data_IF_655059783670
#
_entry.id   IF_655059783670
#
_cell.length_a   1.000
_cell.length_b   1.000
_cell.length_c   1.000
_cell.angle_alpha   90.00
_cell.angle_beta   90.00
_cell.angle_gamma   90.00
#
_symmetry.space_group_name_H-M   'P 1'
#
loop_
_entity.id
_entity.type
_entity.pdbx_description
1 polymer ?
#
# COMPACT_ATOMS: atom_id res chain seq x y z
N UNK A 1 11.78 9.36 -3.15
CA UNK A 1 12.79 9.37 -3.45
C UNK A 1 13.38 10.45 -4.19
N UNK A 2 15.11 10.68 -4.71
CA UNK A 2 15.70 11.51 -5.53
C UNK A 2 15.13 11.59 -7.21
N UNK A 3 15.08 9.75 -7.11
CA UNK A 3 14.30 9.23 -8.75
C UNK A 3 12.86 9.73 -8.77
N UNK A 4 12.00 9.59 -7.70
CA UNK A 4 10.84 10.25 -8.14
C UNK A 4 10.74 11.79 -8.31
N UNK A 5 11.04 12.88 -7.74
CA UNK A 5 11.65 14.39 -8.32
C UNK A 5 11.98 14.05 -9.63
N UNK A 6 12.72 13.48 -10.69
CA UNK A 6 13.17 13.21 -11.61
C UNK A 6 11.98 13.21 -12.54
N UNK A 7 11.61 12.11 -12.11
CA UNK A 7 9.84 11.49 -12.94
C UNK A 7 9.15 12.77 -12.88
N UNK A 8 8.79 13.48 -12.21
CA UNK A 8 8.09 14.49 -11.76
C UNK A 8 7.95 15.79 -12.52
N UNK A 9 8.99 16.20 -13.04
CA UNK A 9 10.02 16.64 -13.85
C UNK A 9 9.46 16.66 -15.38
N UNK A 10 9.85 15.56 -15.79
CA UNK A 10 9.85 14.92 -17.23
C UNK A 10 8.14 14.67 -17.67
N UNK A 11 7.06 14.60 -17.51
CA UNK A 11 5.48 14.33 -17.65
C UNK A 11 5.56 13.13 -17.50
N UNK A 12 5.89 12.43 -17.21
CA UNK A 12 6.13 10.61 -17.62
C UNK A 12 4.78 9.97 -16.79
N UNK A 13 3.96 11.09 -15.57
CA UNK A 13 2.75 10.28 -15.23
C UNK A 13 1.78 10.03 -16.25
N UNK A 14 1.94 10.70 -17.79
CA UNK A 14 0.69 10.66 -19.22
C UNK A 14 1.68 10.00 -20.16
N UNK A 15 2.62 9.34 -19.67
CA UNK A 15 2.92 8.41 -20.59
C UNK A 15 2.53 7.07 -21.67
N UNK A 16 1.84 6.08 -20.44
CA UNK A 16 1.19 5.55 -20.45
C UNK A 16 -0.71 5.64 -20.46
N UNK A 17 -1.48 5.03 -20.35
CA UNK A 17 -2.61 4.82 -19.82
C UNK A 17 -2.53 4.77 -17.79
N UNK A 18 -3.51 5.12 -17.24
CA UNK A 18 -3.80 5.06 -16.01
C UNK A 18 -2.78 6.03 -15.92
N UNK A 19 -2.43 6.98 -15.87
CA UNK A 19 -1.40 7.66 -15.00
C UNK A 19 -0.35 7.06 -14.96
N UNK A 20 0.07 6.27 -15.89
CA UNK A 20 1.35 5.19 -16.15
C UNK A 20 1.44 4.25 -15.03
N UNK A 21 0.40 3.90 -14.38
CA UNK A 21 0.08 2.54 -13.49
C UNK A 21 -0.32 1.21 -14.29
N UNK A 22 0.24 0.11 -14.75
CA UNK A 22 -0.09 -0.62 -15.05
C UNK A 22 -1.07 -1.93 -14.22
N UNK A 23 -0.56 -1.80 -12.84
CA UNK A 23 -1.58 -2.29 -12.06
C UNK A 23 -1.78 -1.75 -10.54
N UNK A 24 -2.93 -1.86 -9.68
CA UNK A 24 -2.81 -1.21 -8.50
C UNK A 24 -2.43 -2.23 -7.10
N UNK A 25 -2.83 -1.86 -5.87
CA UNK A 25 -2.99 -2.50 -4.87
C UNK A 25 -3.48 -1.67 -4.19
N UNK A 26 -3.97 -1.73 -2.94
CA UNK A 26 -4.65 -1.56 -1.44
C UNK A 26 -3.99 -1.57 -0.38
N UNK A 27 -4.04 -1.25 0.69
CA UNK A 27 -3.69 -1.50 2.45
C UNK A 27 -4.61 -2.43 2.79
N UNK A 28 -4.06 -3.24 3.40
CA UNK A 28 -4.39 -4.44 4.14
C UNK A 28 -4.13 -4.72 5.90
N UNK A 29 -4.17 -5.36 6.41
CA UNK A 29 -4.03 -5.89 7.73
C UNK A 29 -3.98 -7.58 7.77
N UNK A 30 -2.57 -7.51 7.90
CA UNK A 30 -1.94 -9.02 7.94
C UNK A 30 -2.07 -8.97 9.37
N UNK A 31 -2.93 -10.14 10.01
CA UNK A 31 -2.78 -10.41 11.81
C UNK A 31 -2.41 -11.74 11.78
N UNK A 32 -2.19 -11.88 12.63
CA UNK A 32 -2.27 -13.29 13.25
C UNK A 32 -3.21 -14.48 13.33
N UNK A 33 -3.08 -15.68 13.07
CA UNK A 33 -4.38 -16.58 13.22
C UNK A 33 -5.49 -16.41 13.92
N UNK A 34 -6.48 -16.40 13.90
CA UNK A 34 -7.58 -16.33 14.23
C UNK A 34 -7.39 -14.94 15.22
N UNK A 35 -7.06 -13.86 14.60
CA UNK A 35 -7.29 -12.77 15.17
C UNK A 35 -7.41 -12.05 16.54
N UNK A 36 -6.36 -12.90 17.45
CA UNK A 36 -5.81 -12.84 18.32
C UNK A 36 -6.39 -11.66 19.80
N UNK A 37 -5.95 -10.60 18.77
CA UNK A 37 -6.43 -8.80 18.90
C UNK A 37 -7.79 -8.46 18.69
N UNK A 38 -8.49 -8.87 17.71
CA UNK A 38 -9.45 -8.45 17.41
C UNK A 38 -9.66 -7.40 16.54
N UNK A 39 -8.62 -7.13 15.41
CA UNK A 39 -8.34 -5.96 14.89
C UNK A 39 -9.03 -5.77 13.67
N UNK A 40 -9.88 -5.30 13.69
CA UNK A 40 -11.02 -4.98 12.46
C UNK A 40 -11.01 -3.61 11.19
N UNK A 41 -10.38 -2.52 12.19
CA UNK A 41 -10.34 -1.57 11.72
C UNK A 41 -9.23 -0.85 12.19
N UNK A 42 -9.14 0.87 11.32
CA UNK A 42 -8.09 1.70 11.76
C UNK A 42 -8.12 2.17 13.44
N UNK A 43 -9.25 2.04 13.74
CA UNK A 43 -9.39 2.40 15.21
C UNK A 43 -8.27 1.93 16.12
N UNK A 44 -8.46 0.30 15.82
CA UNK A 44 -8.34 -0.44 16.61
C UNK A 44 -6.59 -0.53 16.84
N UNK A 45 -5.96 -0.06 16.23
CA UNK A 45 -4.59 0.48 16.06
C UNK A 45 -4.14 1.26 16.92
N UNK A 46 -5.00 2.03 17.40
CA UNK A 46 -5.07 3.01 18.97
C UNK A 46 -5.07 2.63 19.96
N UNK A 47 -5.35 1.27 20.30
CA UNK A 47 -5.22 0.44 21.78
C UNK A 47 -3.83 0.35 22.02
N UNK A 48 -3.74 0.04 22.80
CA UNK A 48 -2.26 0.23 24.39
C UNK A 48 -1.89 -1.27 24.17
N UNK A 49 -2.91 -2.33 23.88
CA UNK A 49 -1.90 -3.91 23.93
C UNK A 49 -1.96 -4.18 22.42
N UNK A 50 -1.78 -3.41 21.72
CA UNK A 50 -1.35 -3.37 19.84
C UNK A 50 -0.69 -3.47 19.07
N UNK A 51 0.27 -3.81 19.40
CA UNK A 51 1.77 -3.64 18.13
C UNK A 51 1.71 -4.03 16.92
N UNK A 52 1.75 -2.58 16.24
CA UNK A 52 1.99 -2.57 14.69
C UNK A 52 3.36 -2.37 13.79
N UNK A 53 3.39 -3.11 13.00
CA UNK A 53 4.48 -2.92 12.25
C UNK A 53 4.18 -2.47 11.08
N UNK A 54 5.23 -1.43 10.72
CA UNK A 54 4.96 -0.19 9.29
C UNK A 54 6.12 0.09 9.22
N UNK A 55 6.62 0.10 7.60
CA UNK A 55 7.81 0.65 7.36
C UNK A 55 7.92 2.43 7.62
N UNK A 56 9.08 2.70 7.65
CA UNK A 56 9.10 4.19 8.05
C UNK A 56 8.71 5.55 6.42
N UNK A 57 7.54 6.20 6.32
CA UNK A 57 7.16 7.17 5.68
C UNK A 57 8.30 7.94 5.06
N UNK A 58 9.10 8.55 5.62
CA UNK A 58 10.81 9.01 5.41
C UNK A 58 11.48 8.04 4.12
N UNK A 59 11.21 6.69 4.41
CA UNK A 59 12.56 6.04 3.37
C UNK A 59 11.70 5.43 2.76
N UNK A 60 10.40 4.72 2.97
CA UNK A 60 9.54 3.66 2.27
C UNK A 60 8.48 4.88 1.51
N UNK A 61 8.58 4.19 0.28
CA UNK A 61 7.19 5.16 -0.59
C UNK A 61 5.80 4.17 0.19
N UNK A 62 5.61 2.80 0.20
CA UNK A 62 4.57 1.82 0.61
C UNK A 62 4.17 2.18 2.03
N UNK A 63 5.38 2.89 2.59
CA UNK A 63 4.91 3.59 4.23
C UNK A 63 4.03 4.68 3.99
N UNK A 64 4.16 5.37 3.26
CA UNK A 64 3.37 6.90 2.94
C UNK A 64 1.76 5.82 2.21
N UNK A 65 1.93 5.39 1.60
CA UNK A 65 0.17 5.07 1.62
C UNK A 65 -0.26 4.65 2.51
N UNK A 66 0.28 3.71 3.68
CA UNK A 66 -0.13 3.33 4.92
C UNK A 66 -0.49 4.10 5.73
N UNK A 67 0.72 4.91 5.89
CA UNK A 67 0.58 6.46 6.39
C UNK A 67 -1.33 7.28 5.85
N UNK A 68 -1.44 7.19 4.10
CA UNK A 68 -2.38 8.29 4.13
C UNK A 68 -3.83 7.63 3.97
N UNK A 69 -3.50 6.06 4.26
CA UNK A 69 -5.08 5.54 4.36
C UNK A 69 -5.43 5.68 5.77
N UNK A 70 -4.34 5.57 6.59
CA UNK A 70 -4.55 6.03 8.26
C UNK A 70 -5.18 7.30 8.32
N UNK A 71 -4.67 8.07 7.58
CA UNK A 71 -4.95 9.49 7.89
C UNK A 71 -6.54 9.73 7.05
N UNK A 72 -7.13 9.69 6.16
CA UNK A 72 -8.34 8.98 5.32
C UNK A 72 -9.30 9.18 6.18
N UNK A 73 -9.21 7.73 7.11
CA UNK A 73 -9.97 6.82 7.67
C UNK A 73 -10.41 7.94 8.98
N UNK A 74 -9.31 8.45 9.80
CA UNK A 74 -9.75 9.38 10.61
C UNK A 74 -10.87 10.45 9.88
N UNK A 75 -10.14 11.21 8.63
CA UNK A 75 -11.12 12.41 8.36
C UNK A 75 -12.41 11.65 7.85
N UNK A 76 -12.71 10.64 7.37
CA UNK A 76 -13.77 10.30 7.12
C UNK A 76 -14.96 10.50 8.25
N UNK A 77 -13.71 9.79 9.35
CA UNK A 77 -14.17 9.83 10.62
C UNK A 77 -15.47 11.34 11.09
N UNK A 78 -14.68 12.28 11.11
CA UNK A 78 -15.31 13.68 11.10
C UNK A 78 -14.08 14.32 11.92
N UNK A 79 -12.58 13.93 12.17
CA UNK A 79 -11.89 14.66 12.77
C UNK A 79 -11.57 15.76 12.05
N UNK A 80 -11.17 16.63 12.91
CA UNK A 80 -9.98 17.55 12.44
C UNK A 80 -9.13 17.45 11.92
N UNK A 81 -8.35 18.09 11.84
CA UNK A 81 -6.75 17.83 11.62
C UNK A 81 -6.07 17.84 12.79
N UNK A 82 -6.52 18.27 13.69
CA UNK A 82 -5.51 18.00 15.01
C UNK A 82 -5.63 17.06 15.35
N UNK A 83 -7.25 16.74 15.67
CA UNK A 83 -7.53 15.11 16.32
C UNK A 83 -7.05 14.24 15.42
N UNK A 84 -6.96 14.19 13.85
CA UNK A 84 -5.99 13.34 13.59
C UNK A 84 -4.72 13.24 13.37
N UNK A 85 -3.88 14.26 13.56
CA UNK A 85 -2.73 14.44 13.96
C UNK A 85 -2.13 13.45 15.52
N UNK A 86 -3.60 13.79 16.40
CA UNK A 86 -3.27 12.62 17.66
C UNK A 86 -4.18 11.42 17.14
N UNK A 87 -4.88 10.97 16.72
CA UNK A 87 -5.29 9.40 16.55
C UNK A 87 -3.62 8.76 15.76
N UNK A 88 -3.20 10.37 14.47
CA UNK A 88 -2.00 9.09 14.19
C UNK A 88 -0.71 9.36 15.00
N UNK A 89 -0.84 9.96 16.53
CA UNK A 89 0.27 9.70 17.41
C UNK A 89 0.24 8.57 18.05
N UNK A 90 -1.24 8.30 18.68
CA UNK A 90 -1.21 7.01 19.05
C UNK A 90 -0.86 5.76 18.12
N UNK A 91 -1.55 6.10 17.38
CA UNK A 91 -1.07 4.60 15.82
C UNK A 91 0.33 4.98 15.75
N UNK A 92 1.14 5.64 15.68
CA UNK A 92 2.76 5.45 15.57
C UNK A 92 3.25 5.44 17.00
N UNK A 93 2.77 5.42 17.92
CA UNK A 93 3.45 5.17 19.35
C UNK A 93 3.32 3.51 19.27
N UNK A 94 2.31 2.67 18.89
CA UNK A 94 1.83 1.47 18.92
C UNK A 94 2.94 0.84 17.75
N UNK A 95 3.66 1.25 17.19
CA UNK A 95 4.33 1.14 16.19
C UNK A 95 5.97 0.35 16.85
N UNK A 96 6.17 -1.06 16.82
CA UNK A 96 7.36 -1.22 17.46
C UNK A 96 8.71 -1.24 16.52
N UNK A 97 8.54 -1.60 14.93
CA UNK A 97 9.74 -1.26 14.30
C UNK A 97 9.01 -0.64 13.05
N UNK A 98 9.92 0.56 12.77
CA UNK A 98 9.99 1.11 11.22
C UNK A 98 10.85 0.77 10.68
N UNK A 99 10.81 0.11 10.01
CA UNK A 99 12.00 -0.64 8.94
C UNK A 99 11.90 0.57 7.93
N UNK A 100 13.26 0.24 7.09
CA UNK A 100 13.63 1.00 6.02
C UNK A 100 12.73 1.04 5.03
N UNK A 101 11.77 -0.70 4.71
CA UNK A 101 11.38 -0.55 3.62
C UNK A 101 10.41 -1.69 3.77
N UNK A 102 9.60 -2.25 3.11
CA UNK A 102 8.03 -2.86 3.01
C UNK A 102 8.90 -4.10 3.56
N UNK A 103 9.41 -4.54 2.66
CA UNK A 103 10.23 -6.10 2.95
C UNK A 103 10.47 -6.26 4.34
N UNK A 104 11.43 -5.01 4.86
CA UNK A 104 12.24 -5.16 5.70
C UNK A 104 10.38 -5.52 6.70
N UNK A 105 9.30 -4.99 6.51
CA UNK A 105 8.72 -4.77 7.62
C UNK A 105 8.14 -6.51 7.67
N UNK A 106 7.69 -6.38 6.44
CA UNK A 106 7.33 -8.07 6.48
C UNK A 106 8.22 -8.84 6.76
N UNK A 107 9.65 -8.91 7.02
CA UNK A 107 9.91 -10.00 7.45
C UNK A 107 10.22 -9.32 9.32
N UNK A 108 10.45 -8.47 9.75
CA UNK A 108 9.92 -8.17 11.05
C UNK A 108 8.89 -8.94 11.41
N UNK A 109 7.62 -8.94 10.96
CA UNK A 109 6.21 -9.40 11.16
C UNK A 109 6.12 -10.80 10.88
N UNK A 110 6.29 -11.32 9.73
CA UNK A 110 6.02 -12.91 9.17
C UNK A 110 7.30 -13.76 10.15
N UNK A 111 9.17 -13.27 9.81
CA UNK A 111 9.98 -14.10 10.19
C UNK A 111 10.02 -13.89 11.38
N UNK A 112 10.64 -12.82 12.40
CA UNK A 112 10.92 -12.69 13.32
C UNK A 112 9.52 -12.39 14.79
N UNK A 113 8.03 -12.74 13.90
CA UNK A 113 7.07 -13.09 15.02
C UNK A 113 6.97 -11.73 15.56
N UNK A 114 7.18 -10.40 15.58
CA UNK A 114 7.12 -9.24 16.37
C UNK A 114 5.74 -8.18 15.69
N UNK A 115 5.07 -7.78 16.64
CA UNK A 115 3.43 -7.39 16.64
C UNK A 115 2.43 -7.80 16.41
N UNK A 116 1.53 -7.40 16.51
CA UNK A 116 0.03 -8.06 16.20
C UNK A 116 -0.49 -8.05 14.52
N UNK A 117 -0.46 -6.92 14.19
CA UNK A 117 -0.68 -6.36 12.98
C UNK A 117 0.17 -5.71 11.93
N UNK A 118 0.41 -5.94 10.28
CA UNK A 118 1.59 -5.59 9.88
C UNK A 118 0.20 -4.63 8.66
N UNK A 119 0.87 -3.30 8.78
CA UNK A 119 0.34 -2.28 7.69
C UNK A 119 0.70 -2.71 5.98
N UNK A 120 0.03 -3.62 5.49
CA UNK A 120 0.51 -4.33 3.90
C UNK A 120 0.05 -3.88 3.04
N UNK A 121 0.89 -3.94 2.16
CA UNK A 121 -0.18 -3.67 0.79
C UNK A 121 -0.99 -5.42 0.44
N UNK A 122 -1.88 -5.34 -0.70
CA UNK A 122 -2.66 -6.20 -0.89
C UNK A 122 -2.38 -7.72 -1.13
N UNK A 123 -1.37 -7.31 -2.23
CA UNK A 123 -0.39 -7.97 -3.13
C UNK A 123 0.13 -8.96 -2.00
N UNK A 124 1.43 -8.26 -0.83
CA UNK A 124 2.18 -8.62 -0.07
C UNK A 124 1.41 -9.50 1.16
N UNK A 125 0.18 -9.43 1.42
CA UNK A 125 -0.43 -9.89 2.29
C UNK A 125 -1.37 -11.61 1.91
N UNK A 126 -1.52 -11.49 0.52
CA UNK A 126 -1.98 -12.43 -0.09
C UNK A 126 -1.02 -13.73 -0.18
N UNK A 127 0.49 -13.28 -0.86
CA UNK A 127 1.86 -13.68 -0.68
C UNK A 127 2.31 -14.05 0.40
N UNK A 128 1.91 -13.62 1.77
CA UNK A 128 2.46 -14.39 2.60
C UNK A 128 0.72 -15.37 3.07
N UNK A 129 -0.13 -15.50 3.14
CA UNK A 129 -0.97 -16.45 3.10
C UNK A 129 -0.81 -17.59 2.40
N UNK A 130 -0.27 -17.43 0.98
CA UNK A 130 0.07 -18.56 0.27
C UNK A 130 1.68 -19.17 0.57
N UNK A 131 2.97 -18.65 0.89
CA UNK A 131 3.86 -18.86 1.73
C UNK A 131 3.98 -19.21 3.33
N UNK A 132 2.78 -19.10 4.34
CA UNK A 132 2.56 -19.41 5.07
C UNK A 132 0.99 -20.15 5.63
N UNK A 133 0.76 -20.61 5.05
CA UNK A 133 -0.12 -21.22 5.15
C UNK A 133 -1.06 -21.69 6.39
N UNK A 134 -2.10 -21.10 6.73
CA UNK A 134 -3.07 -21.54 8.22
C UNK A 134 -2.28 -20.51 9.46
N UNK A 135 -1.25 -19.28 9.08
CA UNK A 135 -0.50 -18.76 10.21
C UNK A 135 -1.06 -17.03 10.21
N UNK A 136 -1.44 -16.51 9.09
CA UNK A 136 -2.24 -15.65 9.13
C UNK A 136 -3.62 -15.62 9.00
N UNK A 137 -4.25 -14.06 9.15
CA UNK A 137 -5.18 -13.67 8.11
C UNK A 137 -5.15 -12.08 7.62
N UNK A 138 -6.04 -11.73 6.54
CA UNK A 138 -6.04 -10.40 6.42
C UNK A 138 -7.21 -10.03 6.58
N UNK A 139 -7.32 -8.72 7.42
CA UNK A 139 -8.35 -7.97 7.84
C UNK A 139 -8.51 -6.55 6.60
N UNK A 140 -9.62 -6.46 5.86
CA UNK A 140 -9.70 -5.18 4.70
C UNK A 140 -10.75 -4.71 5.39
N UNK A 141 -9.85 -2.98 5.75
CA UNK A 141 -10.21 -2.14 6.69
C UNK A 141 -11.91 -1.61 5.92
N UNK A 142 -12.39 -0.71 6.65
CA UNK A 142 -13.48 -0.27 6.26
C UNK A 142 -13.30 0.66 5.00
N UNK A 143 -11.96 1.45 4.96
CA UNK A 143 -11.55 2.49 4.30
C UNK A 143 -9.61 2.17 3.94
N UNK A 144 -9.32 2.39 2.84
CA UNK A 144 -8.47 1.89 2.40
C UNK A 144 -7.85 2.97 1.20
N UNK A 145 -6.45 3.23 1.25
CA UNK A 145 -6.21 4.05 -0.60
C UNK A 145 -5.64 3.11 -1.24
N UNK A 146 -6.34 3.90 -3.01
CA UNK A 146 -5.79 3.19 -3.71
C UNK A 146 -3.94 2.97 -4.36
N UNK A 147 -3.31 2.40 -3.97
CA UNK A 147 -2.18 2.37 -4.06
C UNK A 147 -1.85 1.94 -6.10
N UNK A 148 -1.56 3.25 -6.49
CA UNK A 148 -0.73 3.45 -7.79
C UNK A 148 0.31 3.67 -8.19
N UNK A 149 1.24 2.46 -8.11
CA UNK A 149 2.64 2.59 -8.13
C UNK A 149 3.00 3.02 -10.25
N UNK A 150 3.38 4.26 -10.19
CA UNK A 150 3.57 4.30 -11.40
C UNK A 150 4.96 3.76 -12.06
N UNK A 151 5.20 3.90 -13.28
CA UNK A 151 6.34 3.03 -14.31
C UNK A 151 6.50 4.02 -15.76
N UNK A 152 8.45 3.94 -15.28
CA UNK A 152 8.47 5.15 -16.47
C UNK A 152 9.83 4.92 -16.85
N UNK A 153 10.62 5.22 -18.37
CA UNK A 153 11.87 5.24 -18.44
C UNK A 153 12.56 6.15 -17.99
N UNK A 154 13.86 5.67 -17.45
CA UNK A 154 14.98 6.67 -17.41
C UNK A 154 15.88 7.36 -18.46
N UNK A 155 15.27 7.93 -18.70
CA UNK A 155 15.71 8.91 -20.33
C UNK A 155 17.71 8.62 -20.44
N UNK A 156 17.74 8.95 -19.13
CA UNK A 156 19.68 9.40 -19.29
C UNK A 156 20.31 8.31 -18.92
N UNK A 157 19.26 6.99 -18.32
CA UNK A 157 20.18 5.67 -18.06
C UNK A 157 19.99 4.71 -19.70
N UNK A 158 18.50 4.87 -19.93
CA UNK A 158 18.37 3.92 -20.94
C UNK A 158 19.40 4.32 -22.53
N UNK A 159 19.79 6.09 -22.05
CA UNK A 159 20.46 6.11 -23.48
C UNK A 159 21.98 6.00 -23.34
N UNK A 160 22.22 6.30 -22.68
CA UNK A 160 23.69 5.77 -21.77
C UNK A 160 24.01 4.68 -22.27
N UNK A 161 23.21 3.66 -21.93
CA UNK A 161 23.35 2.07 -22.10
C UNK A 161 23.02 1.56 -23.06
N UNK A 162 22.23 1.97 -24.13
CA UNK A 162 21.54 1.81 -25.79
C UNK A 162 20.36 0.75 -24.83
N UNK A 163 19.59 1.17 -24.23
CA UNK A 163 18.45 -0.12 -24.23
C UNK A 163 17.47 0.50 -23.75
N UNK A 164 17.17 1.81 -24.64
CA UNK A 164 15.48 2.73 -24.85
C UNK A 164 14.06 1.91 -25.19
N UNK A 165 14.86 1.01 -26.61
CA UNK A 165 14.00 0.37 -27.03
C UNK A 165 13.31 -0.98 -26.38
N UNK A 166 13.92 -1.62 -25.53
CA UNK A 166 13.97 -2.35 -25.06
C UNK A 166 13.04 -2.49 -23.38
N UNK A 167 13.27 -1.33 -23.13
CA UNK A 167 12.43 -0.45 -21.67
C UNK A 167 11.36 -0.11 -21.98
N UNK A 168 11.12 0.53 -23.24
CA UNK A 168 9.66 0.75 -23.97
C UNK A 168 8.69 -0.01 -24.25
N UNK A 169 9.66 -1.27 -24.78
CA UNK A 169 8.84 -2.29 -25.06
C UNK A 169 8.19 -2.96 -23.64
N UNK A 170 9.00 -3.13 -22.89
CA UNK A 170 8.73 -3.91 -21.80
C UNK A 170 7.56 -3.05 -20.90
N UNK A 171 7.86 -1.94 -20.80
CA UNK A 171 6.85 -1.23 -20.20
C UNK A 171 5.33 -1.23 -20.98
N UNK A 172 5.15 -1.35 -22.33
CA UNK A 172 4.05 -1.30 -22.91
C UNK A 172 3.25 -2.98 -22.74
N UNK A 173 4.09 -3.58 -22.33
CA UNK A 173 4.08 -5.00 -22.13
C UNK A 173 3.30 -5.63 -20.77
N UNK A 174 3.56 -4.56 -19.87
CA UNK A 174 2.70 -4.27 -18.84
C UNK A 174 1.54 -3.98 -18.87
N UNK A 175 0.73 -3.47 -19.94
CA UNK A 175 -0.97 -3.46 -20.42
C UNK A 175 -1.18 -4.33 -21.00
N UNK A 176 -0.20 -5.41 -21.71
CA UNK A 176 -0.58 -6.67 -22.62
C UNK A 176 -2.10 -7.52 -21.66
N UNK A 177 -2.66 -7.99 -22.61
CA UNK A 177 -3.71 -8.84 -22.31
C UNK A 177 -3.02 -9.88 -20.85
N UNK A 178 -1.92 -10.97 -21.77
CA UNK A 178 -1.11 -11.26 -20.93
C UNK A 178 -0.29 -10.95 -19.54
N UNK A 179 0.37 -9.69 -19.89
CA UNK A 179 1.00 -8.96 -18.47
C UNK A 179 -0.16 -9.14 -17.23
N UNK A 180 -1.63 -8.58 -17.62
CA UNK A 180 -2.02 -8.03 -16.96
C UNK A 180 -2.88 -9.30 -16.24
N UNK A 181 -3.17 -9.97 -16.72
CA UNK A 181 -3.69 -11.84 -16.14
C UNK A 181 -2.27 -12.07 -15.23
N UNK A 182 -1.08 -12.05 -15.41
CA UNK A 182 0.21 -12.20 -14.68
C UNK A 182 0.04 -11.40 -13.45
N UNK A 183 -0.32 -10.06 -13.68
CA UNK A 183 -0.44 -9.09 -12.43
C UNK A 183 -1.72 -9.59 -11.53
N UNK A 184 -2.52 -9.73 -12.37
CA UNK A 184 -3.76 -10.90 -11.21
C UNK A 184 -3.67 -11.88 -10.56
N UNK A 185 -2.64 -12.46 -11.06
CA UNK A 185 -2.45 -13.62 -10.68
C UNK A 185 -1.30 -13.53 -9.47
N UNK A 186 -0.46 -12.68 -9.30
CA UNK A 186 0.34 -12.77 -8.30
C UNK A 186 -0.02 -11.80 -7.56
N UNK A 187 -1.75 -11.19 -7.16
CA UNK A 187 -2.41 -10.70 -6.24
C UNK A 187 -2.15 -9.04 -6.41
N UNK A 188 -1.91 -8.56 -7.48
CA UNK A 188 -2.03 -6.84 -8.46
C UNK A 188 -3.42 -6.83 -9.08
N UNK A 189 -4.06 -5.54 -8.60
CA UNK A 189 -4.66 -4.99 -9.53
C UNK A 189 -4.98 -4.79 -10.82
N UNK A 190 -5.03 -5.45 -11.37
CA UNK A 190 -4.58 -5.10 -13.11
C UNK A 190 -5.92 -4.04 -13.56
N UNK A 191 -5.00 -2.80 -14.14
CA UNK A 191 -5.79 -1.73 -15.20
C UNK A 191 -7.02 -2.43 -15.82
N UNK A 192 -6.73 -3.44 -16.41
CA UNK A 192 -7.88 -3.89 -17.31
C UNK A 192 -9.16 -4.38 -16.68
N UNK A 193 -10.03 -3.56 -16.96
CA UNK A 193 -11.14 -3.59 -16.53
C UNK A 193 -11.87 -4.95 -16.64
N UNK A 194 -11.63 -5.60 -17.82
CA UNK A 194 -12.29 -6.89 -17.79
C UNK A 194 -11.65 -7.84 -17.54
N UNK A 195 -10.49 -8.07 -16.93
CA UNK A 195 -9.61 -8.85 -16.22
C UNK A 195 -9.58 -8.50 -14.69
N UNK A 196 -9.34 -7.32 -14.43
CA UNK A 196 -10.15 -6.58 -12.70
C UNK A 196 -11.49 -7.72 -12.48
N UNK A 197 -12.45 -7.70 -13.72
CA UNK A 197 -13.96 -7.84 -13.33
C UNK A 197 -13.71 -10.12 -12.97
N UNK A 198 -12.51 -10.43 -13.66
CA UNK A 198 -12.76 -11.54 -13.64
C UNK A 198 -11.96 -12.21 -12.35
N UNK A 199 -11.17 -11.57 -11.83
CA UNK A 199 -10.61 -11.72 -10.41
C UNK A 199 -11.11 -10.87 -9.62
N UNK A 200 -12.36 -10.20 -9.54
CA UNK A 200 -13.02 -9.37 -8.34
C UNK A 200 -14.51 -10.33 -7.70
N UNK A 201 -14.53 -10.01 -6.59
CA UNK A 201 -15.94 -10.72 -5.79
C UNK A 201 -16.44 -10.03 -4.96
N UNK A 202 -17.52 -10.02 -4.10
CA UNK A 202 -18.08 -9.48 -3.39
C UNK A 202 -18.06 -10.29 -2.16
N UNK A 203 -16.85 -10.05 -1.04
CA UNK A 203 -16.90 -10.66 -0.23
C UNK A 203 -18.14 -10.12 1.17
N UNK A 204 -18.46 -11.39 1.74
CA UNK A 204 -19.22 -11.03 2.99
C UNK A 204 -18.41 -11.14 4.26
N UNK A 205 -17.20 -10.29 4.57
CA UNK A 205 -16.76 -10.05 5.79
C UNK A 205 -15.49 -9.38 5.31
N UNK A 206 -14.56 -9.01 6.21
CA UNK A 206 -13.27 -7.97 6.15
C UNK A 206 -12.54 -8.72 6.30
N UNK A 207 -12.46 -10.21 7.20
CA UNK A 207 -11.48 -11.82 7.01
C UNK A 207 -11.02 -12.15 5.90
N UNK A 208 -9.99 -12.48 5.29
CA UNK A 208 -9.67 -13.69 4.89
C UNK A 208 -8.58 -14.14 5.49
N UNK A 209 -9.02 -15.43 5.58
CA UNK A 209 -8.03 -16.60 6.29
C UNK A 209 -7.49 -17.53 5.36
N UNK A 210 -7.86 -17.87 3.83
CA UNK A 210 -7.59 -18.60 3.00
C UNK A 210 -7.77 -17.93 1.67
N UNK A 211 -6.62 -18.69 0.70
CA UNK A 211 -6.28 -18.22 -0.54
C UNK A 211 -7.67 -18.20 -1.57
N UNK A 212 -8.74 -17.42 -1.73
CA UNK A 212 -9.71 -18.16 -2.71
C UNK A 212 -9.74 -19.15 -3.48
N UNK A 213 -10.63 -19.78 -4.06
CA UNK A 213 -10.03 -21.27 -4.68
C UNK A 213 -10.56 -20.87 -6.13
N UNK A 214 -11.10 -20.19 -6.38
CA UNK A 214 -11.83 -19.61 -7.79
C UNK A 214 -10.98 -18.12 -8.35
N UNK A 215 -9.81 -18.27 -7.83
CA UNK A 215 -9.05 -16.85 -8.41
C UNK A 215 -9.58 -15.70 -8.08
N UNK A 216 -10.22 -15.55 -7.20
CA UNK A 216 -11.62 -14.22 -7.20
C UNK A 216 -11.02 -13.38 -6.09
N UNK A 217 -10.13 -12.81 -6.06
CA UNK A 217 -9.37 -12.34 -4.44
C UNK A 217 -9.43 -10.98 -4.39
N UNK A 218 -9.79 -9.86 -5.29
CA UNK A 218 -9.87 -8.32 -5.55
C UNK A 218 -11.51 -8.06 -4.59
N UNK A 219 -11.01 -7.98 -3.93
CA UNK A 219 -12.59 -7.04 -2.58
C UNK A 219 -12.63 -5.78 -3.41
N UNK A 220 -14.10 -5.96 -4.16
CA UNK A 220 -14.50 -4.54 -4.60
C UNK A 220 -15.45 -3.68 -3.70
N UNK A 221 -16.16 -3.76 -2.43
CA UNK A 221 -16.68 -3.30 -1.41
C UNK A 221 -15.79 -2.49 -0.38
N UNK A 222 -14.57 -2.27 -0.82
CA UNK A 222 -13.99 -1.23 0.25
C UNK A 222 -13.63 0.26 -0.43
N UNK A 223 -14.25 1.46 0.97
CA UNK A 223 -13.76 2.72 0.26
C UNK A 223 -12.48 3.28 0.13
N UNK A 224 -12.31 3.24 -1.08
CA UNK A 224 -10.97 3.45 -1.27
C UNK A 224 -10.61 4.70 -2.01
N UNK A 225 -9.99 5.87 -1.24
CA UNK A 225 -9.46 7.07 -1.62
C UNK A 225 -8.07 6.83 -2.93
N UNK A 226 -7.75 8.04 -3.16
CA UNK A 226 -6.25 7.62 -3.97
C UNK A 226 -5.63 9.01 -3.96
N UNK A 227 -4.29 9.09 -4.48
CA UNK A 227 -3.69 10.15 -3.96
C UNK A 227 -4.06 11.47 -4.64
N UNK A 228 -5.14 11.64 -5.72
CA UNK A 228 -5.54 13.05 -5.78
C UNK A 228 -6.52 13.70 -4.70
N UNK A 229 -7.17 12.84 -3.79
CA UNK A 229 -7.69 13.55 -2.42
C UNK A 229 -6.66 14.41 -1.81
N UNK A 230 -5.07 13.72 -1.76
CA UNK A 230 -4.33 14.70 -0.75
C UNK A 230 -3.75 15.40 -1.80
N UNK A 231 -4.11 15.78 -2.73
CA UNK A 231 -3.72 17.01 -3.72
C UNK A 231 -2.19 16.46 -4.50
N UNK A 232 -2.01 15.27 -4.69
CA UNK A 232 -1.57 14.52 -5.75
C UNK A 232 -0.08 14.57 -4.41
N UNK A 233 1.15 13.60 -5.20
CA UNK A 233 2.07 13.55 -4.42
C UNK A 233 2.93 14.21 -4.17
N UNK A 234 2.83 15.48 -4.93
CA UNK A 234 3.40 17.10 -4.66
C UNK A 234 3.53 17.53 -3.68
N UNK A 235 2.07 17.63 -2.81
CA UNK A 235 1.16 18.39 -1.90
C UNK A 235 1.44 17.60 -1.09
N UNK A 236 1.22 16.23 -1.08
CA UNK A 236 1.17 14.83 0.17
C UNK A 236 2.65 15.24 0.63
N UNK A 237 3.28 15.30 -0.09
CA UNK A 237 5.31 15.20 0.23
C UNK A 237 5.13 16.13 1.26
N UNK A 238 4.93 17.35 0.34
CA UNK A 238 5.60 18.88 1.12
C UNK A 238 4.58 18.96 2.49
N UNK A 239 2.92 18.68 2.75
CA UNK A 239 2.66 18.28 3.88
C UNK A 239 3.24 17.34 5.27
N UNK A 240 3.35 16.35 4.54
CA UNK A 240 3.21 15.25 5.40
C UNK A 240 4.64 14.65 5.46
N UNK A 241 5.41 14.38 4.59
CA UNK A 241 6.47 14.15 4.72
C UNK A 241 7.97 14.40 4.49
N UNK A 242 7.99 15.99 4.18
CA UNK A 242 9.04 16.77 3.78
C UNK A 242 9.56 16.87 5.76
N UNK A 243 11.15 17.30 5.31
CA UNK A 243 11.55 18.17 6.70
C UNK A 243 11.19 19.04 7.60
N UNK A 244 10.24 18.35 8.65
CA UNK A 244 9.24 19.27 9.24
C UNK A 244 8.06 18.98 9.18
N UNK A 245 7.55 18.39 8.17
CA UNK A 245 6.24 18.07 7.57
C UNK A 245 5.58 17.52 8.98
N UNK A 246 4.22 17.05 8.78
CA UNK A 246 3.33 16.47 9.93
C UNK A 246 3.46 15.38 10.24
N UNK A 247 4.64 14.47 9.60
CA UNK A 247 5.18 13.27 10.10
C UNK A 247 5.90 13.23 11.10
N UNK A 248 6.82 14.42 11.06
CA UNK A 248 8.06 14.72 12.20
C UNK A 248 7.23 15.06 13.62
N UNK A 249 5.94 15.53 13.51
CA UNK A 249 5.61 16.40 14.64
C UNK A 249 4.39 15.17 15.60
N UNK A 250 4.20 14.12 14.75
CA UNK A 250 3.69 12.49 15.18
C UNK A 250 4.64 11.60 15.52
N UNK A 251 5.59 11.23 14.82
CA UNK A 251 7.00 10.23 15.98
C UNK A 251 7.71 11.34 16.12
N UNK A 252 8.21 10.76 17.66
CA UNK A 252 9.39 10.77 18.12
C UNK A 252 10.41 9.85 18.58
N UNK A 253 11.48 9.73 17.36
CA UNK A 253 12.18 8.78 18.08
C UNK A 253 12.09 8.27 19.43
N UNK A 254 12.14 6.73 19.09
CA UNK A 254 12.52 6.00 20.76
C UNK A 254 13.62 5.82 21.70
#
# INVERSE_FOLDING_TARGET
>A
SAASDVYKRQGYVNEFERDSSPYTSSIVFLVRKGNPKKILDWSDLLRNDVGVITPNPKTSGGARWNYLAAWYYFEKQGQSEDEIKESMKKLYKNVLVLDSGARGATTSFVENKQGDVLLAWENEAFLSLDEHPGEYEIVVPSVSILCQPTVAVVDKVVDQRGTRKVSEEYLKYLYSDEAQKLEAQWYYRPSNEKILKEYSYKGSGNTIDKLPKDNKWIITDVDLTNIGHFGGWSEATKKHFSDGGVFDSIYEEK
#
